data_IF_384335967430
#
_entry.id   IF_384335967430
#
_cell.length_a   1.000
_cell.length_b   1.000
_cell.length_c   1.000
_cell.angle_alpha   90.00
_cell.angle_beta   90.00
_cell.angle_gamma   90.00
#
_symmetry.space_group_name_H-M   'P 1'
#
loop_
_entity.id
_entity.type
_entity.pdbx_description
1 polymer ?
#
# COMPACT_ATOMS: atom_id res chain seq x y z
N UNK A 1 -22.38 3.90 19.22
CA UNK A 1 -21.51 5.32 20.03
C UNK A 1 -21.79 6.18 19.80
N UNK A 2 -21.30 6.92 20.87
CA UNK A 2 -22.27 8.47 21.00
C UNK A 2 -23.66 8.77 21.29
N UNK A 3 -24.38 7.99 21.38
CA UNK A 3 -25.96 8.16 22.00
C UNK A 3 -26.14 8.94 23.18
N UNK A 4 -26.73 9.92 23.78
CA UNK A 4 -26.60 11.02 23.93
C UNK A 4 -25.68 12.22 23.91
N UNK A 5 -24.59 12.15 23.15
CA UNK A 5 -23.78 13.19 22.92
C UNK A 5 -24.76 14.05 21.30
N UNK A 6 -24.95 14.94 21.45
CA UNK A 6 -25.34 15.83 20.32
C UNK A 6 -25.13 15.82 18.90
N UNK A 7 -23.81 16.02 19.20
CA UNK A 7 -22.27 16.00 17.98
C UNK A 7 -22.85 15.07 17.13
N UNK A 8 -22.60 13.82 17.77
CA UNK A 8 -22.33 12.62 17.52
C UNK A 8 -23.29 12.12 16.88
N UNK A 9 -24.34 12.14 17.31
CA UNK A 9 -26.10 11.76 16.96
C UNK A 9 -26.46 12.75 15.18
N UNK A 10 -25.81 13.93 15.43
CA UNK A 10 -25.99 14.53 13.87
C UNK A 10 -25.16 14.38 13.33
N UNK A 11 -24.11 13.46 13.65
CA UNK A 11 -22.74 13.12 12.38
C UNK A 11 -22.23 12.19 13.19
N UNK A 12 -22.68 10.85 13.11
CA UNK A 12 -21.85 10.28 13.41
C UNK A 12 -20.53 9.19 13.02
N UNK A 13 -20.58 9.19 11.75
CA UNK A 13 -19.40 9.29 10.95
C UNK A 13 -17.90 9.69 11.25
N UNK A 14 -18.74 11.36 11.62
CA UNK A 14 -17.26 12.10 12.04
C UNK A 14 -17.23 11.61 13.36
N UNK A 15 -18.25 11.40 13.88
CA UNK A 15 -17.64 11.24 15.66
C UNK A 15 -17.49 10.11 15.97
N UNK A 16 -17.20 8.99 14.85
CA UNK A 16 -16.63 7.74 14.92
C UNK A 16 -15.40 7.60 15.90
N UNK A 17 -14.44 8.96 15.21
CA UNK A 17 -13.29 8.76 14.95
C UNK A 17 -12.57 10.52 14.98
N UNK A 18 -13.22 11.23 16.05
CA UNK A 18 -13.39 13.19 15.37
C UNK A 18 -11.86 13.31 15.79
N UNK A 19 -10.78 12.75 15.89
CA UNK A 19 -9.72 13.35 16.37
C UNK A 19 -9.95 14.34 17.23
N UNK A 20 -8.53 14.89 17.52
CA UNK A 20 -8.73 16.02 18.63
C UNK A 20 -9.77 16.71 18.45
N UNK A 21 -10.41 17.33 19.78
CA UNK A 21 -11.93 18.15 19.60
C UNK A 21 -11.99 18.96 21.34
N UNK A 22 -11.95 20.15 21.18
CA UNK A 22 -13.00 20.82 22.63
C UNK A 22 -14.07 20.07 23.40
N UNK A 23 -13.96 19.59 24.72
CA UNK A 23 -14.39 18.68 25.54
C UNK A 23 -15.60 19.11 25.66
N UNK A 24 -15.77 20.57 26.22
CA UNK A 24 -16.80 21.43 26.60
C UNK A 24 -17.53 21.89 25.42
N UNK A 25 -17.15 22.39 24.41
CA UNK A 25 -17.96 22.77 22.92
C UNK A 25 -18.30 21.77 22.17
N UNK A 26 -17.30 20.99 21.91
CA UNK A 26 -17.63 19.97 20.99
C UNK A 26 -17.38 20.19 19.70
N UNK A 27 -16.41 21.28 19.69
CA UNK A 27 -15.61 21.71 18.19
C UNK A 27 -14.35 20.98 18.14
N UNK A 28 -14.30 20.73 16.38
CA UNK A 28 -12.98 20.06 16.31
C UNK A 28 -11.67 20.90 16.53
N UNK A 29 -10.66 20.46 16.65
CA UNK A 29 -9.39 21.46 16.92
C UNK A 29 -9.35 20.94 14.99
N UNK A 30 -9.17 21.99 14.13
CA UNK A 30 -8.59 21.57 12.63
C UNK A 30 -6.84 21.76 12.86
N UNK A 31 -6.22 21.14 12.71
CA UNK A 31 -4.96 21.15 12.49
C UNK A 31 -4.81 21.68 11.18
N UNK A 32 -3.73 22.75 10.70
CA UNK A 32 -3.67 23.40 9.23
C UNK A 32 -2.19 22.11 8.55
N UNK A 33 -2.91 21.99 7.69
CA UNK A 33 -1.91 21.30 7.00
C UNK A 33 -1.31 21.51 5.71
N UNK A 34 -1.85 23.32 5.36
CA UNK A 34 -1.16 23.80 4.29
C UNK A 34 0.23 23.41 4.15
N UNK A 35 0.72 22.59 2.87
CA UNK A 35 1.80 23.00 2.83
C UNK A 35 2.54 21.13 3.23
N UNK A 36 1.37 20.51 4.14
CA UNK A 36 1.96 19.43 4.42
C UNK A 36 1.52 17.99 3.03
N UNK A 37 2.22 16.89 2.97
CA UNK A 37 1.99 15.94 2.07
C UNK A 37 0.67 15.56 2.19
N UNK A 38 -0.27 15.02 1.60
CA UNK A 38 -1.27 14.31 1.49
C UNK A 38 -1.52 13.45 2.14
N UNK A 39 -2.54 12.81 2.56
CA UNK A 39 -2.62 10.93 3.22
C UNK A 39 -3.04 10.81 2.09
N UNK A 40 -2.52 9.28 2.25
CA UNK A 40 -2.26 7.95 1.20
C UNK A 40 -3.74 8.05 0.48
N UNK A 41 -4.57 8.05 1.34
CA UNK A 41 -6.03 7.86 1.07
C UNK A 41 -6.77 8.55 0.22
N UNK A 42 -6.14 9.93 0.26
CA UNK A 42 -6.69 11.03 -0.26
C UNK A 42 -6.21 11.27 -1.45
N UNK A 43 -5.00 10.99 -1.49
CA UNK A 43 -4.24 10.33 -3.24
C UNK A 43 -5.23 9.67 -3.91
N UNK A 44 -5.26 8.31 -3.08
CA UNK A 44 -5.91 7.27 -4.01
C UNK A 44 -7.49 8.17 -4.01
N UNK A 45 -8.45 8.50 -3.33
CA UNK A 45 -9.70 9.27 -3.15
C UNK A 45 -9.93 10.41 -4.71
N UNK A 46 -8.69 11.22 -4.45
CA UNK A 46 -8.78 12.16 -5.97
C UNK A 46 -8.13 11.62 -7.04
N UNK A 47 -7.03 10.93 -7.26
CA UNK A 47 -6.61 9.99 -8.35
C UNK A 47 -7.73 8.63 -8.69
N UNK A 48 -8.66 8.12 -7.87
CA UNK A 48 -9.34 7.71 -8.87
C UNK A 48 -10.60 8.38 -9.79
N UNK A 49 -10.90 9.60 -9.23
CA UNK A 49 -12.12 10.73 -10.26
C UNK A 49 -11.46 10.84 -11.19
N UNK A 50 -10.01 11.34 -11.24
CA UNK A 50 -9.47 11.55 -12.17
C UNK A 50 -9.36 10.43 -13.47
N UNK A 51 -8.91 9.63 -12.94
CA UNK A 51 -8.76 8.67 -13.63
C UNK A 51 -10.34 8.48 -14.75
N UNK A 52 -11.55 7.90 -13.81
CA UNK A 52 -12.74 7.80 -14.24
C UNK A 52 -13.29 8.62 -14.79
N UNK A 53 -13.23 9.94 -14.81
CA UNK A 53 -13.35 11.13 -15.46
C UNK A 53 -12.40 10.63 -17.33
N UNK A 54 -11.74 10.08 -17.05
CA UNK A 54 -11.04 9.66 -18.47
C UNK A 54 -11.91 7.78 -19.23
N UNK A 55 -11.88 7.71 -18.38
CA UNK A 55 -12.36 5.75 -18.48
C UNK A 55 -13.76 5.54 -17.99
N UNK A 56 -14.37 5.64 -18.07
CA UNK A 56 -16.18 5.15 -17.89
C UNK A 56 -16.10 3.62 -17.52
N UNK A 57 -15.31 3.12 -17.56
CA UNK A 57 -15.37 1.28 -16.99
C UNK A 57 -14.96 1.25 -16.14
N UNK A 58 -14.25 2.31 -15.34
CA UNK A 58 -13.53 2.58 -13.78
C UNK A 58 -14.57 2.61 -12.60
N UNK A 59 -14.89 1.86 -11.78
CA UNK A 59 -16.00 1.53 -10.52
C UNK A 59 -15.23 1.77 -9.26
N UNK A 60 -15.76 2.37 -8.42
CA UNK A 60 -14.95 2.02 -6.84
C UNK A 60 -16.32 1.16 -6.13
N UNK A 61 -15.25 0.31 -5.58
CA UNK A 61 -16.14 -0.71 -4.04
C UNK A 61 -15.50 -0.22 -2.86
N UNK A 62 -16.28 0.02 -1.98
CA UNK A 62 -15.54 -0.09 -0.56
C UNK A 62 -16.88 -1.47 0.19
N UNK A 63 -15.90 -1.85 1.25
CA UNK A 63 -17.13 -2.38 2.59
C UNK A 63 -17.24 -1.88 3.36
N UNK A 64 -18.12 -1.12 3.77
CA UNK A 64 -18.48 0.75 4.97
C UNK A 64 -17.14 1.31 4.95
N UNK A 65 -16.52 1.72 4.34
CA UNK A 65 -15.19 2.34 4.30
C UNK A 65 -15.49 3.71 3.76
N UNK A 66 -16.26 4.26 3.15
CA UNK A 66 -16.10 5.28 1.99
C UNK A 66 -15.29 6.50 2.45
N UNK A 67 -15.04 7.30 4.18
CA UNK A 67 -14.61 8.11 4.01
C UNK A 67 -12.90 7.80 4.70
N UNK A 68 -13.06 6.42 5.49
CA UNK A 68 -12.21 6.03 5.88
C UNK A 68 -10.61 5.54 4.84
N UNK A 69 -11.28 5.61 2.89
CA UNK A 69 -10.40 4.93 2.35
C UNK A 69 -10.61 6.23 1.21
N UNK A 70 -11.24 7.31 1.70
CA UNK A 70 -11.45 8.58 1.07
C UNK A 70 -12.28 8.50 -0.40
N UNK A 71 -13.01 6.89 -0.73
CA UNK A 71 -13.65 6.75 -1.72
C UNK A 71 -15.00 7.39 -1.69
N UNK A 72 -15.29 8.26 -0.68
CA UNK A 72 -16.60 9.05 -0.84
C UNK A 72 -16.01 10.45 -1.21
N UNK A 73 -14.91 10.66 -2.16
CA UNK A 73 -14.58 12.01 -2.92
C UNK A 73 -15.18 11.34 -4.08
N UNK A 74 -15.41 9.92 -5.14
CA UNK A 74 -16.13 9.92 -6.02
C UNK A 74 -17.37 9.02 -6.04
N UNK A 75 -17.64 8.79 -4.76
CA UNK A 75 -19.71 8.70 -4.29
C UNK A 75 -20.04 10.29 -4.48
N UNK A 76 -19.44 11.56 -4.28
CA UNK A 76 -19.88 12.68 -4.54
C UNK A 76 -20.01 13.11 -6.12
N UNK A 77 -19.06 12.47 -7.14
CA UNK A 77 -18.41 13.34 -8.08
C UNK A 77 -18.84 12.51 -9.01
N UNK A 78 -19.56 10.88 -8.92
CA UNK A 78 -19.77 10.20 -9.70
C UNK A 78 -20.90 8.78 -8.72
N UNK A 79 -21.92 9.05 -8.26
CA UNK A 79 -22.63 8.45 -7.48
C UNK A 79 -22.86 6.88 -7.79
N UNK A 80 -22.90 7.03 -9.35
CA UNK A 80 -23.41 5.64 -10.16
C UNK A 80 -22.55 4.97 -10.05
N UNK A 81 -21.13 5.62 -9.64
CA UNK A 81 -20.29 4.59 -10.50
C UNK A 81 -19.18 4.04 -9.11
N UNK A 82 -20.03 4.21 -7.96
CA UNK A 82 -19.09 3.96 -6.39
C UNK A 82 -20.27 3.30 -5.58
N UNK A 83 -19.78 2.01 -4.87
CA UNK A 83 -20.25 1.22 -4.18
C UNK A 83 -19.98 1.24 -2.85
N UNK A 84 -20.67 1.36 -2.06
CA UNK A 84 -20.46 0.63 -0.33
C UNK A 84 -21.55 -0.77 -0.10
N UNK A 85 -20.77 -1.53 -0.19
CA UNK A 85 -21.48 -2.70 0.02
C UNK A 85 -22.15 -3.38 1.52
N UNK A 86 -21.78 -2.27 2.52
CA UNK A 86 -21.37 -2.26 4.01
C UNK A 86 -20.29 -3.16 4.69
N UNK A 87 -20.42 -3.59 5.58
CA UNK A 87 -19.49 -4.53 6.63
C UNK A 87 -19.22 -6.15 6.14
N UNK A 88 -18.99 -6.12 4.71
CA UNK A 88 -19.22 -7.06 3.99
C UNK A 88 -17.72 -7.73 2.76
N UNK A 89 -16.77 -7.41 3.60
CA UNK A 89 -15.61 -7.75 2.61
C UNK A 89 -15.77 -8.94 1.73
N UNK A 90 -16.09 -9.87 1.81
CA UNK A 90 -16.22 -11.15 0.54
C UNK A 90 -16.90 -10.78 -0.53
N UNK A 91 -18.43 -10.18 -0.18
CA UNK A 91 -19.07 -9.48 -1.02
C UNK A 91 -18.58 -8.48 -2.32
N UNK A 92 -17.64 -7.64 -1.37
CA UNK A 92 -16.74 -6.27 -1.99
C UNK A 92 -16.28 -7.50 -3.15
N UNK A 93 -15.24 -8.59 -2.95
CA UNK A 93 -14.67 -9.18 -4.07
C UNK A 93 -15.13 -9.72 -4.53
N UNK A 94 -16.28 -10.46 -4.55
CA UNK A 94 -17.23 -11.30 -5.23
C UNK A 94 -18.00 -10.12 -6.49
N UNK A 95 -18.64 -9.01 -5.90
CA UNK A 95 -19.35 -8.71 -6.59
C UNK A 95 -18.10 -7.55 -7.58
N UNK A 96 -16.87 -7.37 -6.79
CA UNK A 96 -16.18 -6.57 -8.05
C UNK A 96 -15.78 -7.52 -9.39
N UNK A 97 -15.88 -8.57 -8.65
CA UNK A 97 -15.64 -9.89 -9.74
C UNK A 97 -16.34 -9.91 -10.97
N UNK A 98 -17.77 -9.94 -10.44
CA UNK A 98 -19.17 -9.65 -11.16
C UNK A 98 -18.87 -8.75 -12.07
N UNK A 99 -18.53 -7.45 -11.50
CA UNK A 99 -18.58 -6.29 -12.47
C UNK A 99 -17.03 -6.52 -13.60
N UNK A 100 -16.52 -6.90 -13.46
CA UNK A 100 -15.05 -7.17 -14.23
C UNK A 100 -15.58 -8.34 -15.40
N UNK A 101 -16.75 -9.33 -15.24
CA UNK A 101 -16.91 -10.29 -15.82
C UNK A 101 -17.73 -8.99 -17.18
N UNK A 102 -18.03 -7.85 -16.59
CA UNK A 102 -18.79 -7.00 -17.98
C UNK A 102 -17.74 -6.02 -18.22
N UNK A 103 -16.47 -6.62 -17.73
CA UNK A 103 -15.62 -5.49 -18.65
C UNK A 103 -15.89 -4.41 -18.29
N UNK A 104 -16.07 -3.80 -16.94
CA UNK A 104 -15.44 -2.33 -15.98
C UNK A 104 -14.12 -3.29 -15.24
N UNK A 105 -13.66 -2.04 -14.58
CA UNK A 105 -12.67 -2.15 -13.98
C UNK A 105 -12.52 -2.03 -12.57
N UNK A 106 -13.22 -2.46 -11.79
CA UNK A 106 -13.60 -2.08 -10.28
C UNK A 106 -12.38 -2.26 -9.36
N UNK A 107 -11.97 -0.67 -8.79
CA UNK A 107 -11.34 -0.81 -7.49
C UNK A 107 -11.81 -0.71 -6.29
N UNK A 108 -11.49 -2.17 -5.92
CA UNK A 108 -11.86 -2.75 -4.67
C UNK A 108 -10.92 -2.03 -3.55
N UNK A 109 -11.47 -0.90 -3.05
CA UNK A 109 -10.87 -0.41 -1.62
C UNK A 109 -11.42 -0.91 -0.29
N UNK A 110 -10.20 -2.25 0.28
CA UNK A 110 -10.34 -2.74 1.31
C UNK A 110 -9.23 -2.36 2.54
N UNK A 111 -9.28 -2.13 3.78
CA UNK A 111 -8.14 -2.03 4.87
C UNK A 111 -7.42 -3.32 4.18
N UNK A 112 -6.08 -3.06 4.44
CA UNK A 112 -5.34 -4.59 4.14
C UNK A 112 -5.44 -5.42 5.49
N UNK A 113 -5.54 -5.16 6.65
CA UNK A 113 -6.11 -6.45 7.55
C UNK A 113 -7.32 -7.02 7.38
N UNK A 114 -8.64 -6.27 6.77
CA UNK A 114 -9.98 -6.47 6.64
C UNK A 114 -10.44 -7.42 5.02
N UNK A 115 -9.19 -7.29 4.38
CA UNK A 115 -8.77 -8.30 3.23
C UNK A 115 -8.52 -9.39 3.38
N UNK A 116 -7.86 -9.94 4.42
CA UNK A 116 -7.99 -11.39 4.89
C UNK A 116 -9.48 -12.12 5.20
N UNK A 117 -10.76 -11.31 5.47
CA UNK A 117 -12.14 -11.90 5.29
C UNK A 117 -12.62 -12.17 3.87
N UNK A 118 -12.28 -11.36 2.92
CA UNK A 118 -12.06 -11.43 1.40
C UNK A 118 -10.89 -12.46 0.83
N UNK A 119 -10.07 -13.27 1.29
CA UNK A 119 -8.99 -14.14 0.98
C UNK A 119 -9.39 -14.60 -0.09
N UNK A 120 -10.58 -15.86 0.24
CA UNK A 120 -11.03 -16.92 -0.82
C UNK A 120 -11.64 -16.56 -1.79
N UNK A 121 -12.59 -14.91 -1.79
CA UNK A 121 -13.21 -14.82 -2.91
C UNK A 121 -12.29 -13.92 -3.90
N UNK A 122 -10.84 -13.72 -3.31
CA UNK A 122 -9.90 -13.15 -4.38
C UNK A 122 -9.07 -14.26 -5.00
N UNK A 123 -9.13 -15.29 -4.33
CA UNK A 123 -8.25 -16.67 -4.89
C UNK A 123 -9.44 -16.77 -5.83
N UNK A 124 -10.74 -17.80 -5.56
CA UNK A 124 -11.29 -18.13 -5.93
C UNK A 124 -12.40 -17.69 -7.38
N UNK A 125 -12.65 -16.00 -7.17
CA UNK A 125 -13.86 -15.20 -7.85
C UNK A 125 -13.01 -14.50 -9.14
N UNK A 126 -11.76 -14.17 -8.24
CA UNK A 126 -11.22 -12.99 -9.14
C UNK A 126 -9.86 -13.97 -10.02
N UNK A 127 -9.05 -14.04 -9.12
CA UNK A 127 -7.40 -14.86 -9.73
C UNK A 127 -7.30 -16.01 -10.41
N UNK A 128 -8.49 -17.13 -10.18
CA UNK A 128 -8.27 -17.95 -10.57
C UNK A 128 -9.02 -17.75 -11.89
N UNK A 129 -9.83 -17.40 -12.19
CA UNK A 129 -10.26 -16.54 -13.33
C UNK A 129 -10.00 -15.28 -14.33
N UNK A 130 -8.57 -15.36 -13.82
CA UNK A 130 -7.87 -13.95 -14.27
C UNK A 130 -8.49 -12.91 -14.42
N UNK A 131 -9.49 -11.96 -13.48
CA UNK A 131 -10.01 -10.78 -13.86
C UNK A 131 -9.91 -9.69 -13.72
N UNK A 132 -9.91 -8.61 -14.28
CA UNK A 132 -9.25 -7.07 -14.08
C UNK A 132 -9.93 -6.70 -13.06
N UNK A 133 -9.27 -6.53 -11.84
CA UNK A 133 -9.75 -6.25 -10.44
C UNK A 133 -8.81 -5.43 -9.59
N UNK A 134 -8.77 -4.20 -9.55
CA UNK A 134 -7.63 -3.63 -8.62
C UNK A 134 -8.18 -3.64 -7.08
N UNK A 135 -7.09 -4.41 -6.25
CA UNK A 135 -7.58 -4.42 -4.94
C UNK A 135 -6.50 -2.94 -4.59
N UNK A 136 -7.21 -1.95 -3.90
CA UNK A 136 -6.39 -1.10 -3.70
C UNK A 136 -6.24 -1.41 -1.53
N UNK A 137 -5.26 -1.95 -1.25
CA UNK A 137 -5.20 -2.05 0.54
C UNK A 137 -4.59 -1.09 1.20
N UNK A 138 -5.30 -0.34 1.30
CA UNK A 138 -5.47 0.74 2.48
C UNK A 138 -4.69 0.15 3.79
N UNK A 139 -4.08 0.99 4.26
CA UNK A 139 -3.02 0.69 5.71
C UNK A 139 -2.49 -0.44 5.59
N UNK A 140 -1.99 -0.90 4.46
CA UNK A 140 -0.75 -1.51 4.51
C UNK A 140 0.49 -0.96 5.11
N UNK A 141 0.64 -2.32 6.31
CA UNK A 141 1.97 -2.25 7.13
C UNK A 141 1.04 -2.20 8.62
N UNK A 142 2.09 -1.24 9.60
CA UNK A 142 1.45 -0.66 10.74
C UNK A 142 0.96 0.59 10.70
N UNK A 143 -0.40 0.28 11.10
CA UNK A 143 -1.66 1.02 11.26
C UNK A 143 -1.76 2.26 12.41
N UNK A 144 -0.36 2.18 13.41
CA UNK A 144 -0.54 2.73 14.27
C UNK A 144 -1.33 3.03 15.36
N UNK A 145 -2.35 4.29 15.96
CA UNK A 145 -3.06 3.94 17.04
C UNK A 145 -4.25 2.86 16.93
N UNK A 146 -4.85 2.44 15.66
CA UNK A 146 -5.59 1.27 15.76
C UNK A 146 -5.63 0.05 16.25
N UNK A 147 -4.10 -0.23 16.40
CA UNK A 147 -3.05 -1.47 16.72
C UNK A 147 -3.21 -2.71 16.13
N UNK A 148 -3.37 -3.61 17.09
CA UNK A 148 -3.27 -5.31 15.87
C UNK A 148 -3.79 -5.60 14.76
N UNK A 149 -5.75 -5.11 15.41
CA UNK A 149 -6.81 -5.60 14.65
C UNK A 149 -6.59 -4.87 13.04
N UNK A 150 -5.95 -3.62 13.18
CA UNK A 150 -5.74 -2.73 12.05
C UNK A 150 -4.40 -2.81 11.46
N UNK A 151 -3.65 -3.54 11.80
CA UNK A 151 -2.18 -3.47 11.12
C UNK A 151 -2.26 -4.39 9.92
N UNK A 152 -1.75 -4.08 8.68
CA UNK A 152 -2.06 -4.38 7.75
C UNK A 152 -0.22 -5.18 7.14
N UNK A 153 -0.22 -6.49 8.61
CA UNK A 153 1.41 -6.96 8.38
C UNK A 153 1.53 -7.99 6.96
N UNK A 154 0.28 -8.63 6.58
CA UNK A 154 -0.01 -9.86 6.26
C UNK A 154 0.01 -10.03 4.84
N UNK A 155 -0.61 -8.87 4.30
CA UNK A 155 -1.00 -8.80 3.23
C UNK A 155 0.20 -8.90 1.57
N UNK A 156 1.56 -8.62 2.14
CA UNK A 156 2.45 -9.20 0.74
C UNK A 156 2.40 -10.61 1.32
N UNK A 157 2.67 -11.26 2.40
CA UNK A 157 2.56 -12.83 2.37
C UNK A 157 1.12 -13.56 1.65
N UNK A 158 0.31 -13.66 2.16
CA UNK A 158 -0.97 -13.87 1.22
C UNK A 158 -0.90 -13.49 0.07
N UNK A 159 -1.18 -11.96 -0.67
CA UNK A 159 -1.01 -12.26 -1.75
C UNK A 159 -0.22 -12.35 -3.03
N UNK A 160 0.78 -12.66 -2.89
CA UNK A 160 2.32 -12.59 -3.58
C UNK A 160 2.08 -14.63 -3.94
N UNK A 161 1.65 -15.27 -2.45
CA UNK A 161 1.08 -16.71 -3.40
C UNK A 161 0.15 -17.21 -4.01
N UNK A 162 -0.78 -16.20 -4.34
CA UNK A 162 -1.68 -16.25 -5.40
C UNK A 162 -1.51 -16.07 -7.02
N UNK A 163 -1.28 -16.95 -7.86
CA UNK A 163 -1.16 -17.24 -9.21
C UNK A 163 -1.77 -16.16 -9.98
N UNK A 164 -1.83 -15.09 -10.55
CA UNK A 164 -1.97 -14.38 -11.75
C UNK A 164 -1.71 -12.44 -10.70
N UNK A 165 -1.83 -12.87 -9.43
CA UNK A 165 -2.11 -11.83 -9.05
C UNK A 165 -0.63 -10.83 -9.10
N UNK A 166 -0.87 -9.45 -9.49
CA UNK A 166 0.23 -8.91 -9.32
C UNK A 166 0.24 -8.13 -8.07
N UNK A 167 1.36 -7.99 -7.39
CA UNK A 167 0.97 -7.09 -5.75
C UNK A 167 2.26 -6.19 -5.81
N UNK A 168 2.25 -5.40 -5.74
CA UNK A 168 2.70 -3.59 -5.91
C UNK A 168 2.59 -2.93 -4.36
N UNK A 169 3.57 -2.20 -3.87
CA UNK A 169 3.47 -1.11 -3.19
C UNK A 169 4.33 0.29 -3.35
N UNK A 170 3.49 1.46 -3.59
CA UNK A 170 4.15 2.99 -3.98
C UNK A 170 5.08 3.49 -2.60
N UNK A 171 6.30 4.15 -3.24
CA UNK A 171 6.92 4.74 -2.26
C UNK A 171 6.70 6.32 -1.77
N UNK A 172 5.78 6.06 -2.66
CA UNK A 172 5.60 7.62 -2.30
C UNK A 172 4.17 7.98 -3.04
N UNK A 173 3.43 8.79 -2.88
CA UNK A 173 2.27 9.63 -3.58
C UNK A 173 2.33 9.87 -5.12
N UNK A 174 3.43 9.94 -5.67
CA UNK A 174 3.03 10.09 -7.04
C UNK A 174 3.05 8.44 -7.61
N UNK A 175 3.98 7.46 -6.67
CA UNK A 175 4.03 6.29 -7.48
C UNK A 175 2.68 5.46 -6.96
N UNK A 176 2.06 6.12 -6.24
CA UNK A 176 0.52 5.30 -6.02
C UNK A 176 -0.44 5.95 -7.25
N UNK A 177 -0.07 7.38 -7.72
CA UNK A 177 -0.62 7.71 -8.69
C UNK A 177 -0.55 7.28 -9.65
N UNK A 178 0.83 6.27 -10.41
CA UNK A 178 1.11 5.95 -11.24
C UNK A 178 0.55 4.35 -11.74
N UNK A 179 0.86 3.94 -10.57
CA UNK A 179 0.46 2.35 -10.69
C UNK A 179 -0.91 1.99 -10.50
N UNK A 180 -2.18 3.01 -10.03
CA UNK A 180 -3.62 3.08 -10.17
C UNK A 180 -3.51 3.21 -11.53
N UNK A 181 -2.65 4.07 -12.48
CA UNK A 181 -2.96 4.67 -13.75
C UNK A 181 -2.50 3.12 -14.50
N UNK A 182 -1.33 2.65 -14.44
CA UNK A 182 -0.92 1.66 -14.57
C UNK A 182 -2.03 0.48 -14.63
N UNK A 183 -2.52 0.34 -13.30
CA UNK A 183 -3.16 -0.66 -13.30
C UNK A 183 -4.57 -1.17 -13.89
N UNK A 184 -5.00 0.01 -14.35
CA UNK A 184 -6.37 0.19 -14.95
C UNK A 184 -6.37 0.11 -16.51
N UNK A 185 -4.69 0.50 -16.95
CA UNK A 185 -4.48 -0.07 -18.68
C UNK A 185 -5.24 -1.22 -19.25
N UNK A 186 -5.55 -1.32 -20.87
CA UNK A 186 -6.35 -2.70 -20.91
C UNK A 186 -5.23 -3.80 -20.98
N UNK A 187 -4.13 -3.16 -21.42
CA UNK A 187 -2.86 -4.33 -21.26
C UNK A 187 -2.37 -4.87 -20.26
N UNK A 188 -2.96 -4.23 -19.11
CA UNK A 188 -2.85 -5.46 -17.69
C UNK A 188 -3.60 -6.15 -17.69
N UNK A 189 -5.05 -6.35 -17.68
CA UNK A 189 -5.95 -7.56 -17.93
C UNK A 189 -5.69 -8.61 -16.73
N UNK A 190 -4.92 -8.21 -15.67
CA UNK A 190 -5.27 -9.16 -14.78
C UNK A 190 -5.46 -9.35 -13.30
N UNK A 191 -5.72 -9.25 -12.24
CA UNK A 191 -6.02 -8.99 -10.78
C UNK A 191 -4.60 -8.15 -10.27
N UNK A 192 -5.06 -7.17 -9.79
CA UNK A 192 -3.57 -5.95 -9.57
C UNK A 192 -3.91 -5.88 -8.39
N UNK A 193 -2.86 -5.93 -7.00
CA UNK A 193 -2.63 -5.53 -5.80
C UNK A 193 -1.93 -4.19 -5.16
N UNK A 194 -2.64 -3.06 -5.17
CA UNK A 194 -1.73 -1.46 -4.50
C UNK A 194 -1.92 -1.61 -3.10
N UNK A 195 -0.52 -1.66 -2.27
CA UNK A 195 -0.51 -1.84 -0.74
C UNK A 195 -0.49 -0.35 -0.91
N UNK A 196 -0.71 0.27 -0.01
CA UNK A 196 -0.19 1.76 0.71
C UNK A 196 -0.47 2.05 2.38
N UNK A 197 0.90 2.92 2.62
CA UNK A 197 0.16 2.74 4.35
C UNK A 197 -0.73 3.92 4.49
N UNK A 198 -0.68 4.08 6.26
CA UNK A 198 -1.94 5.08 6.73
C UNK A 198 -1.04 6.09 7.13
N UNK A 199 -1.63 7.22 7.09
CA UNK A 199 -0.69 8.68 7.13
C UNK A 199 -0.67 9.65 6.00
N UNK A 200 -0.01 10.41 6.19
CA UNK A 200 0.90 11.47 5.20
C UNK A 200 1.70 10.77 4.67
N UNK A 201 2.10 11.23 3.13
CA UNK A 201 3.18 10.72 2.55
C UNK A 201 4.16 11.61 2.54
N UNK A 202 4.71 11.92 1.83
CA UNK A 202 6.64 12.70 2.14
C UNK A 202 6.58 13.62 0.52
N UNK A 203 5.66 13.96 -0.42
CA UNK A 203 5.65 14.57 -1.44
C UNK A 203 4.35 15.51 -1.61
N UNK A 204 4.55 17.15 -1.05
CA UNK A 204 3.38 17.75 -1.14
C UNK A 204 2.87 18.04 -2.45
N UNK A 205 3.97 18.18 -3.71
CA UNK A 205 3.45 18.33 -4.90
C UNK A 205 3.56 17.04 -5.75
N UNK A 206 2.46 16.09 -5.00
CA UNK A 206 2.56 14.75 -5.72
C UNK A 206 1.72 14.39 -6.84
N UNK A 207 0.95 15.86 -7.32
CA UNK A 207 -0.19 15.78 -8.45
C UNK A 207 0.43 15.73 -9.87
N UNK A 208 1.13 15.10 -10.41
CA UNK A 208 2.08 15.47 -11.81
C UNK A 208 1.21 14.70 -12.79
N UNK A 209 1.59 14.45 -14.12
CA UNK A 209 0.92 13.70 -15.19
C UNK A 209 1.00 12.27 -14.91
N UNK A 210 0.57 11.54 -15.27
CA UNK A 210 0.13 10.00 -15.35
C UNK A 210 1.43 9.54 -16.13
N UNK A 211 1.62 8.30 -15.43
CA UNK A 211 3.29 7.66 -16.05
C UNK A 211 2.76 6.27 -15.87
N UNK A 212 3.11 5.26 -17.04
CA UNK A 212 2.88 4.03 -17.03
C UNK A 212 4.04 3.39 -16.33
N UNK A 213 3.86 2.82 -15.82
CA UNK A 213 4.62 1.79 -14.87
C UNK A 213 5.27 0.68 -15.81
N UNK A 214 6.46 0.01 -15.87
CA UNK A 214 6.22 -1.28 -15.98
C UNK A 214 6.39 -1.98 -15.10
N UNK A 215 5.19 -2.92 -15.57
CA UNK A 215 4.57 -4.20 -14.01
C UNK A 215 6.60 -5.33 -14.45
N UNK A 216 6.32 -5.04 -13.15
CA UNK A 216 7.43 -5.89 -12.03
C UNK A 216 8.76 -5.38 -12.33
N UNK A 217 8.76 -4.34 -12.89
CA UNK A 217 10.06 -3.33 -12.92
C UNK A 217 10.59 -2.46 -11.99
N UNK A 218 11.36 -2.65 -11.36
CA UNK A 218 12.26 -1.54 -10.07
C UNK A 218 12.61 -0.64 -11.15
N UNK A 219 13.28 0.17 -10.11
CA UNK A 219 14.22 1.23 -10.18
C UNK A 219 15.68 1.22 -9.27
N UNK A 220 16.25 1.73 -9.64
CA UNK A 220 17.51 2.50 -9.05
C UNK A 220 17.20 3.89 -8.24
N UNK A 221 17.42 4.18 -7.34
CA UNK A 221 17.50 5.20 -6.64
C UNK A 221 18.73 6.07 -5.76
N UNK A 222 20.06 4.92 -5.35
CA UNK A 222 21.12 5.36 -5.28
C UNK A 222 21.46 4.40 -5.80
N UNK A 223 22.63 4.55 -6.92
CA UNK A 223 24.18 4.28 -6.94
C UNK A 223 24.79 4.11 -5.74
N UNK A 224 25.47 3.02 -5.55
CA UNK A 224 26.31 2.77 -4.58
C UNK A 224 27.74 1.54 -4.79
N UNK A 225 27.94 1.18 -3.89
CA UNK A 225 29.28 -0.04 -3.36
C UNK A 225 28.66 -0.57 -2.03
N UNK A 226 29.23 -1.76 -2.08
CA UNK A 226 29.55 -2.74 -0.91
C UNK A 226 27.99 -3.27 -0.43
N UNK A 227 27.32 -2.65 -0.61
CA UNK A 227 25.74 -2.74 0.07
C UNK A 227 24.57 -2.56 -0.71
N UNK A 228 23.49 -3.65 -0.98
CA UNK A 228 22.22 -2.76 -1.58
C UNK A 228 21.16 -2.97 -0.87
N UNK A 229 20.36 -1.96 -0.57
CA UNK A 229 19.45 -1.91 0.06
C UNK A 229 18.16 -1.86 -1.03
N UNK A 230 17.32 -3.36 -0.92
CA UNK A 230 16.02 -3.45 -1.82
C UNK A 230 15.08 -2.74 -0.89
N UNK A 231 14.34 -1.43 -1.53
CA UNK A 231 13.17 -1.84 -0.89
C UNK A 231 11.96 -1.86 -1.31
N UNK A 232 10.25 -2.23 -0.27
CA UNK A 232 9.11 -2.18 -0.96
C UNK A 232 8.55 -1.36 -0.47
N UNK A 233 7.75 -0.09 -1.22
CA UNK A 233 6.90 0.17 -0.41
C UNK A 233 7.51 1.69 0.05
N UNK A 234 6.44 2.31 1.32
CA UNK A 234 7.11 3.74 1.76
C UNK A 234 8.49 3.61 2.56
N UNK A 235 8.75 2.59 3.16
CA UNK A 235 9.69 2.43 3.78
C UNK A 235 11.13 2.30 3.20
N UNK A 236 11.30 2.05 1.30
CA UNK A 236 11.93 3.08 0.63
C UNK A 236 12.26 4.40 1.07
N UNK A 237 11.57 5.26 1.81
CA UNK A 237 12.01 6.29 2.18
C UNK A 237 12.82 6.33 3.78
N UNK A 238 13.28 5.43 4.18
CA UNK A 238 13.75 5.00 5.82
C UNK A 238 14.94 5.11 5.09
N UNK A 239 14.92 4.07 4.07
CA UNK A 239 16.61 3.59 3.14
C UNK A 239 17.11 4.93 2.83
N UNK A 240 16.49 6.03 1.61
CA UNK A 240 17.11 7.25 1.82
C UNK A 240 17.74 8.11 2.69
N UNK A 241 17.03 8.54 3.52
CA UNK A 241 17.62 8.79 4.94
C UNK A 241 18.47 7.98 5.62
N UNK A 242 18.56 6.62 5.61
CA UNK A 242 19.45 5.59 6.05
C UNK A 242 21.27 6.19 5.26
N UNK A 243 21.13 5.88 3.75
CA UNK A 243 21.61 6.01 2.56
C UNK A 243 22.74 7.49 3.12
N UNK A 244 21.65 9.01 3.18
CA UNK A 244 22.02 10.09 3.54
C UNK A 244 22.75 10.03 4.95
N UNK A 245 22.73 9.48 5.98
CA UNK A 245 23.31 9.69 7.11
C UNK A 245 24.64 8.91 7.02
N UNK A 246 24.36 7.34 6.57
CA UNK A 246 25.86 6.71 6.12
C UNK A 246 27.02 7.37 5.04
N UNK A 247 26.21 7.76 4.12
CA UNK A 247 27.50 8.83 3.65
C UNK A 247 28.07 9.45 4.10
N UNK A 248 27.42 10.16 5.28
CA UNK A 248 28.58 11.25 5.74
C UNK A 248 29.49 10.56 6.55
N UNK A 249 29.66 9.21 7.03
CA UNK A 249 30.42 8.11 7.50
C UNK A 249 31.52 7.70 6.30
N UNK A 250 30.91 8.15 5.52
CA UNK A 250 31.78 7.87 3.95
C UNK A 250 31.64 6.48 3.48
N UNK A 251 30.24 6.29 3.61
CA UNK A 251 29.11 4.34 3.36
C UNK A 251 28.66 4.94 1.99
N UNK A 252 28.97 4.18 1.38
CA UNK A 252 28.36 4.45 -0.04
C UNK A 252 27.15 3.46 -0.19
N UNK A 253 26.03 3.18 0.59
CA UNK A 253 24.86 2.13 -0.26
C UNK A 253 24.02 2.35 -1.19
N UNK A 254 24.24 1.19 -2.30
CA UNK A 254 22.92 1.38 -3.34
C UNK A 254 22.03 0.95 -2.83
N UNK A 255 20.86 1.57 -3.58
CA UNK A 255 19.53 1.55 -3.39
C UNK A 255 18.48 1.43 -4.37
N UNK A 256 17.64 0.49 -3.80
CA UNK A 256 16.88 0.06 -4.98
C UNK A 256 15.26 -0.28 -5.14
N UNK A 257 14.44 0.55 -5.36
CA UNK A 257 12.60 0.80 -4.94
C UNK A 257 12.60 -0.35 -5.85
N UNK A 258 11.89 -1.46 -5.59
CA UNK A 258 11.69 -2.85 -6.26
C UNK A 258 9.98 -2.62 -6.77
N UNK A 259 9.33 -1.60 -6.31
CA UNK A 259 7.81 -1.29 -6.56
C UNK A 259 6.62 -2.68 -6.33
N UNK A 260 7.37 -3.72 -6.89
CA UNK A 260 6.51 -5.39 -6.58
C UNK A 260 7.16 -6.40 -6.20
N UNK A 261 6.34 -6.80 -5.39
CA UNK A 261 6.56 -8.12 -4.75
C UNK A 261 6.68 -9.50 -5.52
N UNK A 262 5.48 -8.99 -6.56
CA UNK A 262 4.96 -9.87 -7.55
C UNK A 262 4.52 -9.24 -8.85
N UNK A 263 5.09 -9.38 -10.18
CA UNK A 263 6.67 -10.21 -10.53
C UNK A 263 7.66 -9.38 -9.98
N UNK A 264 8.59 -10.08 -9.68
CA UNK A 264 10.02 -9.39 -9.11
C UNK A 264 10.33 -9.08 -9.87
N UNK A 265 11.26 -8.10 -10.32
CA UNK A 265 12.72 -7.92 -11.53
C UNK A 265 13.64 -8.57 -11.72
N UNK A 266 13.46 -9.48 -12.00
CA UNK A 266 14.69 -10.80 -12.16
C UNK A 266 15.60 -9.98 -12.49
N UNK A 267 15.84 -9.52 -13.81
CA UNK A 267 16.79 -8.70 -14.44
C UNK A 267 17.87 -7.86 -13.37
N UNK A 268 17.12 -6.82 -12.90
CA UNK A 268 17.49 -6.27 -11.75
C UNK A 268 18.13 -7.13 -10.87
N UNK A 269 17.18 -7.91 -10.49
CA UNK A 269 17.89 -9.25 -9.13
C UNK A 269 18.99 -9.72 -9.68
N UNK A 270 19.20 -9.99 -10.78
CA UNK A 270 20.78 -10.96 -11.62
C UNK A 270 21.58 -9.95 -11.21
N UNK A 271 21.28 -8.05 -12.05
CA UNK A 271 22.39 -7.39 -11.39
C UNK A 271 23.00 -7.24 -10.50
N UNK A 272 22.10 -6.83 -9.42
CA UNK A 272 22.43 -6.39 -8.05
C UNK A 272 23.19 -8.28 -7.39
N UNK A 273 22.63 -9.18 -7.50
CA UNK A 273 23.47 -10.26 -7.08
C UNK A 273 24.76 -10.45 -7.29
N UNK A 274 25.04 -9.95 -8.81
CA UNK A 274 26.32 -10.10 -9.29
C UNK A 274 27.03 -9.28 -9.01
N UNK A 275 26.30 -8.01 -8.36
CA UNK A 275 27.02 -6.95 -8.30
C UNK A 275 27.61 -7.14 -6.42
N UNK A 276 26.88 -7.72 -5.75
CA UNK A 276 26.39 -7.41 -4.17
C UNK A 276 26.28 -8.87 -3.43
N UNK A 277 27.28 -8.83 -2.13
CA UNK A 277 27.39 -10.22 -1.62
C UNK A 277 26.63 -9.86 -0.26
N UNK A 278 26.79 -8.30 0.15
CA UNK A 278 25.71 -7.88 1.09
C UNK A 278 24.30 -6.98 0.93
N UNK A 279 22.94 -7.89 0.80
CA UNK A 279 21.98 -6.90 0.65
C UNK A 279 20.99 -6.84 1.94
N UNK A 280 20.21 -5.79 2.25
CA UNK A 280 19.19 -5.41 3.24
C UNK A 280 17.98 -5.20 2.41
N UNK A 281 17.00 -6.42 2.50
CA UNK A 281 15.63 -5.77 2.10
C UNK A 281 14.92 -4.97 2.97
N UNK A 282 13.89 -4.15 2.97
CA UNK A 282 13.09 -3.76 3.97
C UNK A 282 11.84 -3.43 3.63
N UNK A 283 10.78 -3.69 4.50
CA UNK A 283 9.21 -3.70 3.95
C UNK A 283 8.29 -3.75 5.24
N UNK A 284 7.05 -3.13 5.14
CA UNK A 284 5.94 -2.31 5.78
C UNK A 284 5.41 -4.00 6.11
N UNK A 285 5.90 -4.88 6.10
CA UNK A 285 5.29 -6.70 5.94
C UNK A 285 5.84 -7.19 7.11
N UNK A 286 5.14 -8.47 7.13
CA UNK A 286 5.85 -9.58 7.76
C UNK A 286 6.87 -10.52 6.93
N UNK A 287 7.92 -10.43 8.15
CA UNK A 287 9.57 -11.40 7.45
C UNK A 287 8.88 -12.29 6.48
N UNK A 288 7.79 -13.36 7.77
CA UNK A 288 7.37 -14.76 7.34
C UNK A 288 6.51 -14.32 5.77
N UNK A 289 7.20 -15.08 4.64
CA UNK A 289 6.58 -14.96 3.85
C UNK A 289 6.74 -13.59 2.90
N UNK A 290 6.87 -12.46 3.37
CA UNK A 290 6.88 -11.45 2.81
C UNK A 290 7.73 -10.83 1.44
N UNK A 291 8.16 -9.82 1.37
CA UNK A 291 9.10 -9.14 0.00
C UNK A 291 10.79 -9.82 0.25
N UNK A 292 11.35 -9.72 1.88
CA UNK A 292 12.50 -9.85 2.13
C UNK A 292 12.77 -11.85 2.07
N UNK A 293 11.29 -12.24 1.96
CA UNK A 293 11.28 -14.16 1.63
C UNK A 293 11.64 -14.19 0.15
N UNK A 294 11.04 -13.68 -0.69
CA UNK A 294 10.31 -13.82 -2.18
C UNK A 294 12.17 -13.22 -2.74
N UNK A 295 12.85 -12.43 -2.03
CA UNK A 295 14.66 -12.29 -2.38
C UNK A 295 15.00 -13.38 -1.89
N UNK A 296 14.79 -13.81 -1.16
CA UNK A 296 15.64 -15.33 -0.46
C UNK A 296 15.13 -16.73 -0.92
N UNK A 297 13.94 -16.69 -2.10
CA UNK A 297 13.63 -17.73 -2.79
C UNK A 297 14.20 -17.67 -3.85
N UNK A 298 14.17 -15.88 -4.71
CA UNK A 298 14.95 -15.69 -5.85
C UNK A 298 16.48 -16.41 -5.65
N UNK A 299 17.12 -15.86 -4.80
CA UNK A 299 18.78 -16.12 -4.79
C UNK A 299 18.97 -17.88 -4.28
N UNK A 300 18.29 -18.41 -3.56
CA UNK A 300 18.38 -19.86 -4.10
C UNK A 300 17.87 -20.49 -5.01
N UNK A 301 16.85 -19.73 -5.96
CA UNK A 301 16.11 -21.08 -7.19
C UNK A 301 17.80 -20.57 -8.18
N UNK A 302 18.27 -19.38 -8.01
CA UNK A 302 19.39 -18.69 -9.00
C UNK A 302 20.70 -19.20 -8.50
N UNK A 303 20.66 -19.69 -7.70
CA UNK A 303 22.19 -20.20 -6.38
C UNK A 303 23.11 -19.39 -6.26
N UNK A 304 22.94 -17.93 -5.97
CA UNK A 304 23.35 -17.20 -5.48
C UNK A 304 23.65 -17.10 -3.90
N UNK A 305 25.16 -16.68 -3.81
CA UNK A 305 25.61 -16.94 -2.46
C UNK A 305 25.61 -15.77 -2.02
N UNK A 306 25.15 -14.86 -1.35
CA UNK A 306 24.74 -13.41 -0.63
C UNK A 306 24.09 -13.80 0.89
N UNK A 307 24.67 -12.42 1.83
CA UNK A 307 24.21 -12.51 3.19
C UNK A 307 23.06 -11.66 2.59
N UNK A 308 21.69 -12.09 2.77
CA UNK A 308 20.18 -11.21 2.91
C UNK A 308 19.99 -10.90 4.02
N UNK A 309 19.84 -9.70 4.79
CA UNK A 309 19.41 -9.15 5.85
C UNK A 309 17.92 -8.54 5.71
N UNK A 310 16.55 -8.41 6.17
CA UNK A 310 15.30 -8.78 6.15
C UNK A 310 15.37 -7.63 7.41
N UNK A 311 14.50 -6.77 7.02
CA UNK A 311 13.99 -5.86 8.13
C UNK A 311 12.66 -5.92 7.43
N UNK A 312 11.46 -5.98 8.62
CA UNK A 312 10.21 -6.25 8.70
C UNK A 312 9.97 -5.98 10.00
N UNK A 313 7.98 -6.06 10.17
CA UNK A 313 7.63 -6.89 11.43
C UNK A 313 7.55 -8.28 11.28
N UNK A 314 8.25 -8.37 13.05
CA UNK A 314 8.52 -9.77 13.18
C UNK A 314 7.82 -10.79 13.59
N UNK A 315 7.82 -11.96 13.95
CA UNK A 315 6.82 -12.80 14.28
C UNK A 315 5.92 -12.51 15.53
N UNK A 316 5.70 -11.64 15.88
CA UNK A 316 4.68 -11.22 16.74
C UNK A 316 3.91 -10.14 16.67
N UNK A 317 2.30 -9.68 17.42
CA UNK A 317 1.50 -8.87 17.13
C UNK A 317 2.49 -7.34 17.74
N UNK A 318 1.46 -6.43 16.95
CA UNK A 318 2.37 -5.25 17.17
C UNK A 318 1.33 -4.47 17.97
N UNK A 319 1.94 -3.95 19.47
CA UNK A 319 0.61 -3.09 19.53
C UNK A 319 -0.07 -1.91 19.38
N UNK A 320 -0.60 -1.00 19.75
CA UNK A 320 -0.81 0.29 19.44
C UNK A 320 -0.36 0.98 19.70
N UNK A 321 0.07 2.15 18.45
CA UNK A 321 1.17 3.39 19.05
C UNK A 321 1.16 4.43 18.23
N UNK A 322 2.52 5.60 18.26
CA UNK A 322 2.38 6.45 17.11
C UNK A 322 3.40 5.62 15.81
N UNK A 323 3.14 5.56 14.93
CA UNK A 323 3.64 4.74 13.65
C UNK A 323 4.98 4.56 13.85
N UNK A 324 5.72 6.21 13.92
CA UNK A 324 7.15 6.14 13.84
C UNK A 324 7.80 5.23 15.32
N UNK A 325 7.00 4.92 16.23
CA UNK A 325 7.40 4.40 17.58
C UNK A 325 7.37 2.70 17.16
N UNK A 326 6.50 2.33 16.10
CA UNK A 326 6.27 1.59 16.02
C UNK A 326 7.42 0.46 15.01
N UNK A 327 7.80 1.24 14.11
CA UNK A 327 9.06 1.44 13.00
C UNK A 327 10.15 1.15 14.10
N UNK A 328 10.60 2.12 14.72
CA UNK A 328 11.66 1.96 15.76
C UNK A 328 11.60 0.68 16.32
N UNK A 329 10.94 0.40 16.70
CA UNK A 329 10.02 -1.28 17.81
C UNK A 329 10.50 -2.38 16.68
N UNK A 330 9.82 -1.91 15.84
CA UNK A 330 9.63 -3.36 14.81
C UNK A 330 11.30 -3.26 13.86
N UNK A 331 12.15 -2.15 14.12
CA UNK A 331 13.93 -2.04 13.80
C UNK A 331 14.10 -2.10 12.41
N UNK A 332 13.18 -1.19 11.51
CA UNK A 332 13.19 -1.02 9.78
C UNK A 332 13.11 -0.12 9.65
N UNK A 333 13.34 1.39 10.48
CA UNK A 333 13.29 2.82 10.64
C UNK A 333 14.97 2.99 9.87
N UNK A 334 14.85 4.21 9.45
CA UNK A 334 16.33 4.88 8.92
C UNK A 334 17.60 4.52 10.18
N UNK A 335 17.45 4.34 11.33
CA UNK A 335 18.56 3.44 12.83
C UNK A 335 19.17 2.42 12.52
N UNK A 336 17.85 1.68 11.41
CA UNK A 336 17.84 -0.11 11.75
C UNK A 336 19.06 -0.42 10.78
#
# INVERSE_FOLDING_TARGET
KGKGFGPAEKAATIWHAPGIFDKETGERIVVDTKGMPPLFQDVFGNTIVELAEKNDKIVGVTPAMPSGCSLNIMMKAMPDRAFDVGIAEQHAVTFSAGMATQGLIPFCNIYSSFMQRGYDQVVHDVALQNLHVVFCLDRGGLAGADGPTHHGAFDIAFMRCIPNMIVSAPMNEQELRNLMYTAQLPETNAPFSIRYPRGNGVMPEWKTPFEKLPIGKGRMVRDGEEVAILSLGHPGNFAVKACEELEKEGLLPAHYDMRFAKPLDEELLHDIFLCFIKIITVEDGCLMGGFGSAIGEFMMNNNYSARVTRLGIPDRFIDHGEPKELYDECHFDAKA
#
